data_IF_564824775524
#
_entry.id   IF_564824775524
#
_cell.length_a   1.000
_cell.length_b   1.000
_cell.length_c   1.000
_cell.angle_alpha   90.00
_cell.angle_beta   90.00
_cell.angle_gamma   90.00
#
_symmetry.space_group_name_H-M   'P 1'
#
loop_
_entity.id
_entity.type
_entity.pdbx_description
1 polymer ?
#
# COMPACT_ATOMS: atom_id res chain seq x y z
N UNK A 1 -11.28 -0.48 -13.86
CA UNK A 1 -11.44 0.29 -12.45
C UNK A 1 -10.74 1.67 -12.54
N UNK A 2 -11.14 3.17 -12.26
CA UNK A 2 -10.60 4.41 -13.21
C UNK A 2 -9.56 4.76 -11.59
N UNK A 3 -9.08 5.30 -12.06
CA UNK A 3 -7.65 6.08 -10.82
C UNK A 3 -8.58 6.35 -9.44
N UNK A 4 -9.52 7.54 -9.80
CA UNK A 4 -9.67 7.15 -8.48
C UNK A 4 -10.41 6.60 -7.34
N UNK A 5 -11.05 5.61 -7.91
CA UNK A 5 -11.77 4.47 -7.37
C UNK A 5 -10.35 3.51 -6.87
N UNK A 6 -9.43 3.73 -7.50
CA UNK A 6 -8.02 2.96 -7.45
C UNK A 6 -7.46 3.52 -5.81
N UNK A 7 -7.10 4.99 -5.83
CA UNK A 7 -6.94 5.77 -4.91
C UNK A 7 -7.45 5.43 -3.33
N UNK A 8 -8.93 5.14 -3.93
CA UNK A 8 -9.99 5.08 -2.54
C UNK A 8 -9.62 4.17 -1.99
N UNK A 9 -9.24 2.94 -2.89
CA UNK A 9 -9.46 1.06 -2.12
C UNK A 9 -7.37 1.26 -1.52
N UNK A 10 -6.94 1.89 -2.21
CA UNK A 10 -5.86 1.85 -1.60
C UNK A 10 -5.44 2.47 -0.11
N UNK A 11 -5.77 4.18 -0.27
CA UNK A 11 -5.94 4.60 0.79
C UNK A 11 -6.59 3.97 1.96
N UNK A 12 -7.84 3.30 1.70
CA UNK A 12 -8.36 2.72 2.76
C UNK A 12 -7.44 1.44 3.33
N UNK A 13 -7.19 0.55 2.82
CA UNK A 13 -6.81 -0.61 2.90
C UNK A 13 -5.42 -0.06 3.99
N UNK A 14 -4.50 0.76 3.08
CA UNK A 14 -3.19 1.54 3.57
C UNK A 14 -3.28 2.38 5.13
N UNK A 15 -4.19 2.71 5.48
CA UNK A 15 -5.28 3.38 6.54
C UNK A 15 -5.05 2.28 7.37
N UNK A 16 -6.04 0.70 7.63
CA UNK A 16 -6.20 -0.08 7.73
C UNK A 16 -4.92 -1.14 8.70
N UNK A 17 -4.28 -0.99 7.64
CA UNK A 17 -3.17 -1.79 7.72
C UNK A 17 -2.12 -1.07 8.64
N UNK A 18 -2.42 -0.17 8.35
CA UNK A 18 -1.09 1.20 9.69
C UNK A 18 -1.66 0.87 11.11
N UNK A 19 -2.95 1.20 11.05
CA UNK A 19 -3.84 0.80 12.64
C UNK A 19 -3.46 -0.51 13.32
N UNK A 20 -3.42 -1.03 12.15
CA UNK A 20 -3.07 -2.73 12.52
C UNK A 20 -1.40 -3.28 13.50
N UNK A 21 -0.82 -2.70 12.30
CA UNK A 21 0.72 -2.84 12.76
C UNK A 21 1.30 -1.65 13.75
N UNK A 22 0.60 -0.96 14.28
CA UNK A 22 1.22 0.21 15.00
C UNK A 22 0.33 0.06 16.31
N UNK A 23 -0.90 0.03 16.12
CA UNK A 23 -2.18 -0.40 17.54
C UNK A 23 -2.00 1.17 18.00
N UNK A 24 -2.47 2.46 16.74
CA UNK A 24 -2.83 3.67 17.08
C UNK A 24 -4.06 4.25 17.20
N UNK A 25 -4.26 5.03 17.89
CA UNK A 25 -5.53 5.65 18.08
C UNK A 25 -5.54 7.67 17.53
N UNK A 26 -4.46 7.08 16.21
CA UNK A 26 -4.54 8.57 15.62
C UNK A 26 -5.66 8.59 14.52
N UNK A 27 -6.23 10.03 14.53
CA UNK A 27 -7.00 10.47 12.82
C UNK A 27 -6.16 9.55 11.45
N UNK A 28 -7.25 9.78 10.64
CA UNK A 28 -6.72 9.53 9.43
C UNK A 28 -5.71 10.22 8.79
N UNK A 29 -6.20 11.82 8.97
CA UNK A 29 -5.62 12.94 8.58
C UNK A 29 -4.10 13.15 9.27
N UNK A 30 -3.68 12.67 10.35
CA UNK A 30 -2.53 12.55 11.34
C UNK A 30 -1.64 11.42 10.20
N UNK A 31 -2.19 10.32 10.09
CA UNK A 31 -1.82 9.24 9.54
C UNK A 31 -0.88 9.13 8.37
N UNK A 32 -2.20 10.32 7.55
CA UNK A 32 -1.57 10.42 6.40
C UNK A 32 0.10 10.90 6.30
N UNK A 33 0.17 11.63 7.02
CA UNK A 33 1.05 12.99 7.32
C UNK A 33 2.74 11.98 8.20
N UNK A 34 2.47 10.93 8.66
CA UNK A 34 3.35 10.62 9.52
C UNK A 34 4.14 9.87 8.86
N UNK A 35 5.54 9.51 9.35
CA UNK A 35 6.72 9.07 8.28
C UNK A 35 6.56 7.55 9.41
N UNK A 36 6.51 6.15 8.93
CA UNK A 36 6.59 5.22 9.59
C UNK A 36 8.06 5.27 10.20
N UNK A 37 9.07 5.27 9.57
CA UNK A 37 10.10 4.72 9.48
C UNK A 37 11.15 5.96 10.54
N UNK A 38 10.34 7.15 10.78
CA UNK A 38 11.00 8.18 12.17
C UNK A 38 10.39 7.99 12.99
N UNK A 39 9.08 7.80 13.11
CA UNK A 39 8.28 7.64 14.38
C UNK A 39 8.03 6.20 14.99
N UNK A 40 8.49 4.85 14.22
CA UNK A 40 8.31 3.45 14.40
C UNK A 40 9.47 3.01 14.72
N UNK A 41 10.13 2.73 15.61
CA UNK A 41 11.64 2.15 15.14
C UNK A 41 11.62 0.60 14.85
N UNK A 42 10.63 -0.11 15.31
CA UNK A 42 10.64 -1.48 15.01
C UNK A 42 9.68 -2.25 14.17
N UNK A 43 8.72 -1.94 13.80
CA UNK A 43 7.44 -2.14 13.05
C UNK A 43 7.16 -1.74 12.00
N UNK A 44 7.79 -1.04 11.25
CA UNK A 44 7.68 -0.38 9.92
C UNK A 44 7.79 -0.71 8.50
N UNK A 45 9.31 -1.69 9.27
CA UNK A 45 9.27 -2.77 7.82
C UNK A 45 8.24 -3.51 7.23
N UNK A 46 7.32 -4.38 8.46
CA UNK A 46 6.46 -5.35 8.35
C UNK A 46 5.19 -4.50 7.88
N UNK A 47 5.39 -3.31 8.02
CA UNK A 47 4.08 -2.41 7.61
C UNK A 47 4.16 -2.21 6.20
N UNK A 48 5.61 -1.85 5.74
CA UNK A 48 5.75 -1.95 4.36
C UNK A 48 5.24 -2.99 3.24
N UNK A 49 6.31 -4.48 4.32
CA UNK A 49 5.67 -5.78 2.87
C UNK A 49 4.20 -6.20 3.45
N UNK A 50 3.72 -5.79 4.64
CA UNK A 50 2.34 -6.46 4.32
C UNK A 50 1.61 -5.38 3.16
N UNK A 51 1.79 -4.30 3.22
CA UNK A 51 1.39 -3.43 1.61
C UNK A 51 1.46 -3.87 0.30
N UNK A 52 2.89 -4.37 0.85
CA UNK A 52 3.29 -5.17 -1.12
C UNK A 52 2.85 -6.43 -0.78
N UNK A 53 2.78 -7.39 0.12
CA UNK A 53 1.89 -8.47 -0.17
C UNK A 53 0.04 -8.56 -0.16
N UNK A 54 -0.07 -7.72 0.61
CA UNK A 54 -1.79 -7.14 0.14
C UNK A 54 -2.46 -6.93 -1.54
N UNK A 55 -1.38 -5.97 -1.88
CA UNK A 55 -1.52 -5.18 -3.32
C UNK A 55 -0.31 -6.41 -4.50
N UNK A 56 -0.16 -7.11 -4.09
CA UNK A 56 1.05 -8.03 -5.10
C UNK A 56 1.81 -7.16 -5.89
N UNK A 57 2.56 -6.05 -5.13
CA UNK A 57 3.53 -5.68 -5.75
C UNK A 57 4.92 -6.69 -5.26
N UNK A 58 5.74 -6.09 -6.23
CA UNK A 58 7.07 -7.09 -6.15
C UNK A 58 8.17 -6.54 -4.92
N UNK A 59 8.81 -7.25 -4.55
CA UNK A 59 9.51 -6.67 -2.71
C UNK A 59 10.48 -5.82 -3.44
N UNK A 60 11.14 -6.08 -4.66
CA UNK A 60 12.02 -4.60 -4.85
C UNK A 60 11.72 -3.23 -5.14
N UNK A 61 9.84 -2.84 -5.23
CA UNK A 61 9.51 -1.77 -4.85
C UNK A 61 9.36 -1.42 -3.37
N UNK A 62 9.93 -1.84 -2.57
CA UNK A 62 9.97 -1.36 -1.06
C UNK A 62 10.84 0.01 -1.17
N UNK A 63 11.88 -0.11 -1.38
CA UNK A 63 12.76 1.45 -1.50
C UNK A 63 11.80 2.63 -1.90
N UNK A 64 10.51 2.03 -3.07
CA UNK A 64 9.86 3.08 -3.50
C UNK A 64 8.64 3.53 -3.00
N UNK A 65 8.17 2.77 -2.12
CA UNK A 65 7.05 3.08 -1.17
C UNK A 65 7.41 3.35 -0.31
N UNK A 66 8.16 3.33 0.72
CA UNK A 66 8.72 4.09 1.35
C UNK A 66 8.69 5.37 2.04
N UNK A 67 8.19 6.26 2.88
CA UNK A 67 8.08 7.47 2.83
C UNK A 67 6.71 8.09 3.86
N UNK A 68 6.54 8.99 3.68
CA UNK A 68 4.59 9.61 4.22
C UNK A 68 3.94 8.76 3.58
N UNK A 69 2.99 7.88 4.79
CA UNK A 69 1.75 7.26 4.54
C UNK A 69 0.95 7.80 3.21
N UNK A 70 1.13 9.15 3.13
CA UNK A 70 0.24 9.57 1.58
C UNK A 70 1.03 9.48 0.49
N UNK A 71 2.34 9.45 0.52
CA UNK A 71 3.36 9.20 -0.43
C UNK A 71 3.20 7.71 -0.85
N UNK A 72 3.50 6.85 -0.06
CA UNK A 72 3.25 5.51 -0.05
C UNK A 72 1.93 5.12 -0.70
N UNK A 73 0.58 5.52 -0.43
CA UNK A 73 -0.75 5.46 -1.30
C UNK A 73 -0.12 5.83 -2.62
N UNK A 74 0.28 7.17 -2.94
CA UNK A 74 0.38 7.38 -4.49
C UNK A 74 1.05 6.63 -4.85
N UNK A 75 2.54 5.92 -4.37
CA UNK A 75 2.97 4.94 -5.23
C UNK A 75 2.48 3.87 -5.36
N UNK A 76 1.98 3.70 -4.20
CA UNK A 76 0.67 1.85 -4.87
C UNK A 76 -0.31 2.38 -5.52
N UNK A 77 -0.71 3.07 -5.46
CA UNK A 77 -1.64 3.62 -6.73
C UNK A 77 -1.36 3.50 -7.79
N UNK A 78 0.18 3.93 -8.08
CA UNK A 78 0.61 4.12 -9.64
C UNK A 78 1.29 2.44 -9.45
N UNK A 79 1.80 1.75 -8.86
CA UNK A 79 2.30 0.10 -8.92
C UNK A 79 1.12 -1.04 -9.01
N UNK A 80 0.37 -0.30 -8.56
CA UNK A 80 -0.88 -1.77 -8.37
C UNK A 80 -1.48 -1.69 -9.56
N UNK A 81 -0.97 -2.76 -10.83
CA UNK A 81 -1.15 -2.83 -11.57
C UNK A 81 -2.58 -3.99 -11.35
N UNK A 82 -4.08 -3.72 -12.17
CA UNK A 82 -4.84 -4.69 -11.94
C UNK A 82 -4.02 -5.65 -12.58
N UNK A 83 -3.64 -6.51 -12.19
CA UNK A 83 -3.42 -7.85 -13.01
C UNK A 83 -4.35 -8.22 -13.94
N UNK A 84 -4.60 -8.08 -15.21
CA UNK A 84 -5.54 -8.53 -16.17
C UNK A 84 -4.53 -10.15 -16.16
N UNK A 85 -4.71 -11.07 -14.94
CA UNK A 85 -5.02 -12.35 -15.11
C UNK A 85 -6.21 -12.78 -16.14
N UNK A 86 -6.64 -12.17 -16.80
CA UNK A 86 -7.50 -12.78 -17.81
C UNK A 86 -7.20 -13.07 -19.32
N UNK A 87 -6.20 -14.08 -19.06
CA UNK A 87 -6.28 -14.85 -20.34
C UNK A 87 -6.26 -16.52 -19.52
N UNK A 88 -7.25 -16.87 -19.85
CA UNK A 88 -7.61 -18.19 -19.13
C UNK A 88 -6.68 -18.52 -20.41
N UNK A 89 -5.89 -20.10 -19.44
CA UNK A 89 -5.05 -20.87 -20.23
C UNK A 89 -5.56 -21.60 -21.54
N UNK A 90 -6.72 -21.75 -21.62
CA UNK A 90 -7.67 -21.99 -22.92
C UNK A 90 -7.86 -21.15 -24.02
N UNK A 91 -7.53 -19.76 -24.16
CA UNK A 91 -7.28 -19.14 -25.36
C UNK A 91 -6.14 -18.64 -25.84
N UNK A 92 -6.03 -20.09 -26.43
CA UNK A 92 -4.25 -20.11 -27.60
C UNK A 92 -5.03 -21.18 -28.46
N UNK A 93 -5.90 -20.42 -29.42
CA UNK A 93 -6.22 -20.35 -30.50
C UNK A 93 -5.19 -20.22 -31.71
#
# INVERSE_FOLDING_TARGET
MNHIEKEHIVKKNILEIFKENFEVTKSDHDILNTWPEKEYETNYISYYESILDIFLIDHEHLEYITGRVKDTIKKVTELWTITSYSSPPWRRE
#
